data_IF_083216476058
#
_entry.id   IF_083216476058
#
_cell.length_a   1.000
_cell.length_b   1.000
_cell.length_c   1.000
_cell.angle_alpha   90.00
_cell.angle_beta   90.00
_cell.angle_gamma   90.00
#
_symmetry.space_group_name_H-M   'P 1'
#
loop_
_entity.id
_entity.type
_entity.pdbx_description
1 polymer ?
#
# COMPACT_ATOMS: atom_id res chain seq x y z
N UNK A 1 -19.45 -7.18 2.74
CA UNK A 1 -17.81 -6.98 3.59
C UNK A 1 -16.77 -6.09 2.81
N UNK A 2 -16.03 -5.21 3.44
CA UNK A 2 -15.72 -4.46 2.85
C UNK A 2 -14.55 -4.10 1.64
N UNK A 3 -15.08 -3.32 0.99
CA UNK A 3 -14.59 -2.71 -0.08
C UNK A 3 -13.70 -1.12 -0.30
N UNK A 4 -13.17 -1.00 -0.10
CA UNK A 4 -12.26 0.25 -0.02
C UNK A 4 -12.50 0.38 -1.78
N UNK A 5 -12.92 1.78 -1.89
CA UNK A 5 -13.01 2.38 -2.95
C UNK A 5 -11.42 3.47 -3.09
N UNK A 6 -10.97 3.37 -4.90
CA UNK A 6 -9.67 4.47 -5.13
C UNK A 6 -9.81 5.67 -4.91
N UNK A 7 -10.43 6.39 -3.89
CA UNK A 7 -10.50 7.96 -3.82
C UNK A 7 -9.76 8.92 -3.42
N UNK A 8 -9.89 10.25 -3.75
CA UNK A 8 -8.77 10.99 -2.81
C UNK A 8 -8.95 11.29 -1.32
N UNK A 9 -9.76 11.11 -0.91
CA UNK A 9 -10.00 11.00 0.40
C UNK A 9 -10.09 9.95 0.99
N UNK A 10 -10.03 8.68 0.72
CA UNK A 10 -9.26 7.67 1.12
C UNK A 10 -7.38 7.84 1.35
N UNK A 11 -6.77 8.31 -0.23
CA UNK A 11 -5.82 8.44 0.25
C UNK A 11 -4.85 9.55 0.96
N UNK A 12 -6.16 10.58 1.69
CA UNK A 12 -5.55 11.61 2.52
C UNK A 12 -6.04 10.94 3.93
N UNK A 13 -6.82 9.91 4.35
CA UNK A 13 -6.91 8.75 5.34
C UNK A 13 -5.63 8.00 5.63
N UNK A 14 -5.21 7.40 4.26
CA UNK A 14 -4.60 6.19 5.20
C UNK A 14 -3.28 6.66 5.77
N UNK A 15 -2.83 5.69 6.13
CA UNK A 15 -1.84 5.22 7.15
C UNK A 15 -0.40 4.64 6.09
N UNK A 16 -0.71 4.33 4.93
CA UNK A 16 0.15 2.99 4.76
C UNK A 16 1.64 4.17 4.34
N UNK A 17 1.57 5.10 4.49
CA UNK A 17 2.78 5.95 3.94
C UNK A 17 3.45 5.74 5.16
N UNK A 18 3.06 5.82 6.33
CA UNK A 18 3.65 5.94 7.86
C UNK A 18 3.50 4.26 8.41
N UNK A 19 3.51 3.39 7.46
CA UNK A 19 3.54 2.50 7.94
C UNK A 19 4.75 1.46 7.74
N UNK A 20 5.38 0.78 9.00
CA UNK A 20 6.76 0.29 8.54
C UNK A 20 7.05 -0.45 7.45
N UNK A 21 6.36 -0.99 6.96
CA UNK A 21 6.48 -2.07 5.97
C UNK A 21 6.70 -1.02 4.76
N UNK A 22 5.61 -0.06 4.54
CA UNK A 22 5.99 0.49 3.38
C UNK A 22 7.09 1.47 2.86
N UNK A 23 7.15 1.93 4.42
CA UNK A 23 8.12 2.93 4.43
C UNK A 23 9.50 2.28 4.39
N UNK A 24 10.01 1.34 4.81
CA UNK A 24 10.99 0.30 5.10
C UNK A 24 11.22 0.22 3.26
N UNK A 25 10.65 -0.60 2.62
CA UNK A 25 10.91 -0.50 1.40
C UNK A 25 10.92 0.81 0.24
N UNK A 26 10.04 1.50 1.04
CA UNK A 26 10.56 2.67 -0.26
C UNK A 26 11.76 3.66 0.33
N UNK A 27 12.58 3.25 1.61
CA UNK A 27 13.78 3.76 2.24
C UNK A 27 14.56 3.60 1.24
N UNK A 28 14.59 1.80 1.08
CA UNK A 28 15.27 1.39 0.54
C UNK A 28 15.73 1.71 -1.24
N UNK A 29 14.37 1.87 -1.62
CA UNK A 29 14.66 2.22 -3.00
C UNK A 29 14.65 3.56 -3.29
N UNK A 30 15.00 4.52 -2.75
CA UNK A 30 15.48 6.08 -2.61
C UNK A 30 17.10 5.95 -2.09
N UNK A 31 17.59 5.38 -2.15
CA UNK A 31 19.15 5.23 -1.99
C UNK A 31 19.91 5.96 -3.16
N UNK A 32 20.87 6.66 -3.32
CA UNK A 32 21.20 7.09 -4.98
C UNK A 32 22.15 6.51 -5.40
N UNK A 33 22.46 5.72 -5.33
CA UNK A 33 23.66 4.67 -5.61
C UNK A 33 23.60 4.67 -7.32
N UNK A 34 22.65 5.40 -7.94
CA UNK A 34 23.06 5.10 -9.46
C UNK A 34 21.93 6.43 -10.37
N UNK A 35 21.88 7.47 -9.54
CA UNK A 35 21.29 8.31 -9.89
C UNK A 35 21.89 8.88 -11.60
N UNK A 36 21.86 8.14 -12.24
CA UNK A 36 22.24 8.38 -13.87
C UNK A 36 21.34 7.90 -14.64
N UNK A 37 20.39 7.06 -14.62
CA UNK A 37 19.25 6.27 -15.19
C UNK A 37 17.73 6.95 -15.11
N UNK A 38 17.53 7.62 -13.92
CA UNK A 38 16.02 8.04 -13.72
C UNK A 38 15.83 9.18 -14.70
N UNK A 39 16.58 10.02 -15.00
CA UNK A 39 15.98 10.75 -16.39
C UNK A 39 15.08 9.83 -17.23
N UNK A 40 14.52 9.25 -16.65
CA UNK A 40 12.84 8.58 -18.19
C UNK A 40 11.74 8.76 -16.58
N UNK A 41 11.65 10.16 -16.57
CA UNK A 41 10.38 10.53 -15.78
C UNK A 41 8.98 10.31 -16.67
N UNK A 42 8.21 8.72 -16.50
CA UNK A 42 6.98 8.54 -17.11
C UNK A 42 5.94 9.07 -16.23
N UNK A 43 5.88 10.30 -15.86
CA UNK A 43 4.64 11.19 -14.84
C UNK A 43 3.39 10.06 -15.24
N UNK A 44 3.51 9.14 -15.95
CA UNK A 44 2.50 8.00 -15.91
C UNK A 44 2.15 6.61 -15.04
N UNK A 45 2.85 6.57 -14.34
CA UNK A 45 3.57 5.55 -13.42
C UNK A 45 1.88 5.98 -12.35
N UNK A 46 1.95 4.59 -11.88
CA UNK A 46 0.76 4.28 -11.22
C UNK A 46 1.12 4.61 -9.14
N UNK A 47 2.28 5.47 -9.29
CA UNK A 47 2.57 6.56 -7.59
C UNK A 47 1.64 7.19 -7.26
N UNK A 48 0.51 7.65 -7.75
CA UNK A 48 -0.22 8.27 -7.29
C UNK A 48 -1.72 6.98 -6.27
N UNK A 49 -1.59 6.05 -5.99
CA UNK A 49 -2.15 4.99 -5.74
C UNK A 49 -0.94 3.93 -4.30
N UNK A 50 0.39 4.34 -4.90
CA UNK A 50 1.31 3.84 -3.82
C UNK A 50 0.90 4.22 -2.24
N UNK A 51 0.61 3.77 -1.61
CA UNK A 51 0.13 4.28 -0.42
C UNK A 51 -1.14 3.98 0.22
N UNK A 52 -2.09 3.18 -0.87
CA UNK A 52 -3.32 3.11 0.02
C UNK A 52 -3.61 1.52 -0.70
N UNK A 53 -3.31 0.11 -0.04
CA UNK A 53 -3.01 -0.60 -0.51
C UNK A 53 -4.10 -1.83 -0.69
N UNK A 54 -5.01 -1.23 0.61
CA UNK A 54 -6.36 -1.48 0.74
C UNK A 54 -7.80 -1.76 -0.58
N UNK A 55 -7.04 -0.58 -1.05
CA UNK A 55 -8.45 -0.23 -2.52
C UNK A 55 -7.15 -0.77 -3.63
N UNK A 56 -6.11 -0.93 -3.72
CA UNK A 56 -4.75 -0.95 -4.69
C UNK A 56 -4.73 -2.01 -5.08
N UNK A 57 -4.60 -2.93 -4.05
CA UNK A 57 -3.98 -4.34 -4.16
C UNK A 57 -2.70 -4.29 -3.50
N UNK A 58 -2.06 -5.80 -4.25
CA UNK A 58 -0.73 -5.81 -4.14
C UNK A 58 0.55 -4.86 -4.40
N UNK A 59 1.70 -4.69 -3.39
CA UNK A 59 2.84 -3.91 -4.01
C UNK A 59 3.45 -5.18 -4.84
N UNK A 60 4.20 -4.43 -6.25
CA UNK A 60 5.35 -5.11 -6.93
C UNK A 60 6.62 -5.37 -6.09
N UNK A 61 6.88 -4.04 -5.08
CA UNK A 61 8.35 -3.52 -4.69
C UNK A 61 8.22 -4.29 -3.14
N UNK A 62 7.26 -4.37 -2.57
CA UNK A 62 7.02 -4.70 -1.14
C UNK A 62 7.39 -6.43 -0.94
N UNK A 63 8.22 -6.79 -0.85
CA UNK A 63 8.58 -8.10 -0.55
C UNK A 63 8.53 -8.92 1.43
N UNK A 64 8.41 -7.89 2.04
CA UNK A 64 9.37 -8.14 3.57
C UNK A 64 8.13 -7.36 4.20
N UNK A 65 7.36 -8.52 5.52
CA UNK A 65 7.08 -7.86 6.41
C UNK A 65 7.80 -7.26 8.01
N UNK A 66 7.65 -5.99 7.64
CA UNK A 66 8.07 -5.22 9.01
C UNK A 66 7.85 -4.53 9.84
N UNK A 67 5.99 -4.77 9.50
CA UNK A 67 5.39 -4.54 10.80
C UNK A 67 3.89 -3.66 10.11
N UNK A 68 2.81 -4.53 10.61
CA UNK A 68 1.72 -3.49 9.77
C UNK A 68 0.58 -2.43 11.10
N UNK A 69 0.61 -1.57 10.36
CA UNK A 69 -0.79 -0.75 11.22
C UNK A 69 -2.08 -0.46 10.74
N UNK A 70 -2.66 -0.98 9.83
CA UNK A 70 -3.51 -1.27 9.29
C UNK A 70 -4.91 -0.93 10.04
N UNK A 71 -4.93 -1.72 10.86
CA UNK A 71 -6.01 -1.86 12.36
C UNK A 71 -6.05 -0.64 12.47
N UNK A 72 -5.43 0.77 12.90
CA UNK A 72 -4.87 1.80 13.16
C UNK A 72 -5.62 2.96 12.46
N UNK A 73 -5.67 2.73 11.08
CA UNK A 73 -6.08 3.56 9.82
C UNK A 73 -7.44 3.70 9.99
N UNK A 74 -7.79 4.77 9.24
CA UNK A 74 -9.14 5.28 9.54
C UNK A 74 -9.91 4.69 8.19
N UNK A 75 -9.64 4.82 7.03
CA UNK A 75 -9.81 3.89 6.27
C UNK A 75 -10.26 2.22 6.63
N UNK A 76 -9.41 1.95 7.30
CA UNK A 76 -9.40 -0.14 7.69
C UNK A 76 -11.20 0.54 8.24
N UNK A 77 -10.96 0.91 9.38
CA UNK A 77 -12.54 1.24 10.70
C UNK A 77 -13.55 1.60 9.49
N UNK A 78 -13.42 2.61 8.72
CA UNK A 78 -14.58 3.13 8.21
C UNK A 78 -14.91 2.03 6.88
N UNK A 79 -14.36 1.11 6.25
CA UNK A 79 -14.75 0.26 5.56
C UNK A 79 -15.32 -0.95 6.24
N UNK A 80 -14.79 -1.17 7.52
CA UNK A 80 -15.33 -2.41 8.05
C UNK A 80 -14.58 -3.99 7.66
N UNK A 81 -12.65 -3.49 7.47
CA UNK A 81 -12.42 -4.23 7.04
C UNK A 81 -11.71 -5.16 8.29
N UNK A 82 -11.18 -6.56 7.95
CA UNK A 82 -10.68 -7.22 9.44
C UNK A 82 -9.07 -7.52 8.41
N UNK A 83 -8.91 -7.44 7.03
CA UNK A 83 -7.58 -8.25 7.49
C UNK A 83 -6.06 -7.06 7.22
N UNK A 84 -4.75 -7.54 7.23
CA UNK A 84 -3.80 -6.79 7.08
C UNK A 84 -2.85 -6.70 5.82
N UNK A 85 -1.62 -6.05 5.97
CA UNK A 85 -0.47 -6.02 5.03
C UNK A 85 -1.05 -6.04 3.61
N UNK A 86 -2.23 -5.20 3.27
CA UNK A 86 -3.01 -5.19 2.03
C UNK A 86 -1.78 -5.29 0.36
N UNK A 87 -0.64 -4.60 1.01
CA UNK A 87 0.36 -4.73 0.28
C UNK A 87 1.32 -5.86 -0.11
N UNK A 88 1.04 -6.91 0.44
CA UNK A 88 1.49 -8.31 -0.05
C UNK A 88 1.03 -9.07 -0.22
N UNK A 89 -0.76 -9.09 0.57
CA UNK A 89 -1.47 -10.05 0.80
C UNK A 89 -2.32 -9.54 -0.10
N UNK A 90 -2.49 -8.53 -0.30
CA UNK A 90 -3.59 -7.89 -1.54
C UNK A 90 -5.26 -7.89 -0.69
N UNK A 91 -5.67 -6.73 -1.20
CA UNK A 91 -7.61 -6.69 -0.87
C UNK A 91 -7.95 -7.16 -0.09
N UNK A 92 -8.91 -6.81 0.56
CA UNK A 92 -9.70 -7.77 1.56
C UNK A 92 -10.84 -8.66 1.27
N UNK A 93 -11.47 -8.68 -0.44
CA UNK A 93 -11.46 -9.84 -1.31
C UNK A 93 -10.97 -10.72 -2.01
N UNK A 94 -9.61 -10.30 -2.07
CA UNK A 94 -8.60 -10.99 -2.40
C UNK A 94 -8.36 -12.03 -1.72
N UNK A 95 -8.05 -11.35 -0.24
CA UNK A 95 -7.13 -12.53 0.50
C UNK A 95 -8.49 -13.25 1.18
N UNK A 96 -9.60 -12.80 1.48
CA UNK A 96 -10.95 -13.57 1.66
C UNK A 96 -10.87 -14.63 1.01
N UNK A 97 -10.86 -14.90 -0.90
CA UNK A 97 -11.14 -15.84 -1.45
C UNK A 97 -9.56 -16.75 -1.33
N UNK A 98 -8.70 -16.17 -0.61
CA UNK A 98 -7.52 -16.86 -0.58
C UNK A 98 -7.69 -17.93 0.74
N UNK A 99 -8.55 -17.59 1.66
CA UNK A 99 -8.77 -18.77 2.90
C UNK A 99 -9.52 -19.86 2.56
N UNK A 100 -9.58 -21.35 3.33
CA UNK A 100 -9.74 -22.29 3.24
C UNK A 100 -12.02 -22.37 3.06
#
# INVERSE_FOLDING_TARGET
MGKVEKSIDNIHKCLCRKCPTYRTAYEQKSKPEDMTRMIEGDTSDAGSLEGVFCASGKSRFIEERKGCICGSCQVYKENGLSSGYYCLEGTEEEQRKSGP
#
